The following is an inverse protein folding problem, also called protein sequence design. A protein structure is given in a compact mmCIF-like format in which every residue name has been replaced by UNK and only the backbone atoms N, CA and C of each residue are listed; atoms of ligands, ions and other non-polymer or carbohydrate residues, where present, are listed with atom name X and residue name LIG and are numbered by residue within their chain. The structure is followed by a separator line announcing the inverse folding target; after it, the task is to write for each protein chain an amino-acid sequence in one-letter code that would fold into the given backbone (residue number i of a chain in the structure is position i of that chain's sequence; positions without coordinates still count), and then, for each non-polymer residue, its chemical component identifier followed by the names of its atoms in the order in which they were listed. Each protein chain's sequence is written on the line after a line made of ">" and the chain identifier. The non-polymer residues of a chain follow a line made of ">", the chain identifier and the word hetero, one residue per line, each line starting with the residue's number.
data_IF_927870694059
#
_entry.id   IF_927870694059
#
_cell.length_a   1.000
_cell.length_b   1.000
_cell.length_c   1.000
_cell.angle_alpha   90.00
_cell.angle_beta   90.00
_cell.angle_gamma   90.00
#
_symmetry.space_group_name_H-M   'P 1'
#
loop_
_entity.id
_entity.type
_entity.pdbx_description
1 polymer ?
#
# COMPACT_ATOMS: atom_id res chain seq x y z
N UNK A 1 -3.04 -36.59 -34.43
CA UNK A 1 -4.11 -35.60 -33.77
C UNK A 1 -4.39 -35.61 -32.09
N UNK A 2 -3.86 -34.16 -31.75
CA UNK A 2 -4.01 -33.50 -30.59
C UNK A 2 -5.28 -34.23 -29.15
N UNK A 3 -5.89 -34.81 -28.89
CA UNK A 3 -6.58 -35.03 -27.99
C UNK A 3 -7.17 -33.34 -27.20
N UNK A 4 -8.33 -33.14 -27.71
CA UNK A 4 -8.82 -32.30 -27.14
C UNK A 4 -9.18 -32.21 -25.88
N UNK A 5 -8.66 -31.06 -24.91
CA UNK A 5 -8.75 -31.46 -23.59
C UNK A 5 -9.63 -30.38 -23.06
N UNK A 6 -10.43 -29.52 -23.47
CA UNK A 6 -11.18 -28.88 -23.02
C UNK A 6 -10.70 -27.47 -22.84
N UNK A 7 -11.10 -26.46 -22.06
CA UNK A 7 -10.53 -25.31 -21.36
C UNK A 7 -9.39 -24.99 -20.61
N UNK A 8 -9.27 -26.32 -20.12
CA UNK A 8 -7.74 -26.79 -19.71
C UNK A 8 -6.32 -26.36 -20.61
N UNK A 9 -7.14 -26.95 -22.09
CA UNK A 9 -5.88 -26.57 -23.12
C UNK A 9 -5.80 -25.27 -23.19
N UNK A 10 -6.44 -23.83 -23.21
CA UNK A 10 -6.14 -23.16 -22.79
C UNK A 10 -4.78 -22.33 -21.78
N UNK A 11 -4.99 -23.06 -20.43
CA UNK A 11 -3.60 -22.83 -19.61
C UNK A 11 -2.36 -21.76 -20.08
N UNK A 12 -1.38 -22.56 -20.88
CA UNK A 12 -0.12 -22.35 -21.50
C UNK A 12 -0.10 -21.04 -22.45
N UNK A 13 -1.40 -20.77 -22.93
CA UNK A 13 -1.88 -19.70 -23.50
C UNK A 13 -2.17 -18.03 -22.47
N UNK A 14 -2.71 -18.60 -21.43
CA UNK A 14 -2.85 -17.66 -20.22
C UNK A 14 -1.48 -16.68 -20.18
N UNK A 15 -1.24 -15.43 -19.74
CA UNK A 15 -0.23 -14.88 -19.18
C UNK A 15 -0.67 -15.00 -17.88
N UNK A 16 0.88 -15.12 -17.58
CA UNK A 16 1.17 -15.45 -15.82
C UNK A 16 0.80 -14.22 -15.08
N UNK A 17 0.35 -14.57 -13.90
CA UNK A 17 0.11 -13.05 -13.01
C UNK A 17 1.55 -12.13 -13.02
N UNK A 18 2.75 -13.10 -12.96
CA UNK A 18 3.68 -11.99 -13.10
C UNK A 18 4.39 -11.75 -14.19
N UNK A 19 3.55 -11.73 -15.10
CA UNK A 19 3.99 -11.38 -16.48
C UNK A 19 3.79 -9.83 -16.69
N UNK A 20 2.57 -9.56 -15.12
CA UNK A 20 1.83 -8.03 -15.80
C UNK A 20 1.99 -7.14 -14.41
N UNK A 21 3.29 -8.20 -13.54
CA UNK A 21 3.69 -7.64 -11.91
C UNK A 21 4.74 -7.13 -12.61
N UNK A 22 5.08 -5.87 -11.94
CA UNK A 22 6.19 -4.70 -12.28
C UNK A 22 7.27 -4.91 -11.88
N UNK A 23 7.42 -5.59 -10.60
CA UNK A 23 8.54 -6.02 -9.81
C UNK A 23 9.61 -7.23 -10.48
N UNK A 24 11.10 -7.10 -9.89
CA UNK A 24 11.84 -8.16 -10.81
C UNK A 24 12.23 -8.66 -9.47
N UNK A 25 13.21 -8.15 -8.66
CA UNK A 25 12.90 -8.92 -7.20
C UNK A 25 13.54 -7.84 -5.99
N UNK A 26 13.55 -8.42 -4.76
CA UNK A 26 14.01 -7.82 -3.45
C UNK A 26 15.61 -7.06 -3.68
N UNK A 27 15.83 -5.89 -3.83
CA UNK A 27 17.55 -5.55 -3.12
C UNK A 27 17.93 -6.08 -1.70
N UNK A 28 16.92 -5.56 -0.53
CA UNK A 28 16.77 -5.98 0.81
C UNK A 28 15.21 -5.66 1.29
N UNK A 29 15.28 -6.25 2.75
CA UNK A 29 14.40 -6.38 3.31
C UNK A 29 13.55 -4.96 2.95
N UNK A 30 13.70 -3.95 2.62
CA UNK A 30 12.64 -2.59 2.64
C UNK A 30 12.64 -2.25 0.69
N UNK A 31 13.71 -2.82 0.11
CA UNK A 31 13.52 -2.16 -0.98
C UNK A 31 13.05 -3.08 -2.51
N UNK A 32 12.33 -2.82 -3.20
CA UNK A 32 12.34 -3.67 -4.41
C UNK A 32 13.32 -3.18 -5.72
N UNK A 33 13.62 -3.64 -6.44
CA UNK A 33 13.89 -3.70 -7.78
C UNK A 33 12.67 -3.84 -9.00
N UNK A 34 12.17 -2.79 -9.26
CA UNK A 34 11.26 -3.02 -10.39
C UNK A 34 12.30 -2.98 -11.87
N UNK A 35 11.13 -4.20 -12.52
CA UNK A 35 11.40 -4.51 -14.41
C UNK A 35 12.29 -3.34 -14.66
N UNK A 36 12.07 -2.22 -14.66
CA UNK A 36 12.52 -0.64 -15.51
C UNK A 36 13.70 -0.23 -15.04
N UNK A 37 14.13 -1.02 -14.04
CA UNK A 37 15.03 -0.82 -13.56
C UNK A 37 15.13 0.02 -12.32
N UNK A 38 14.42 0.97 -12.18
CA UNK A 38 13.84 1.50 -10.72
C UNK A 38 14.01 1.05 -9.80
N UNK A 39 13.62 1.58 -8.13
CA UNK A 39 13.32 1.03 -6.98
C UNK A 39 12.36 1.39 -6.29
N UNK A 40 11.75 0.59 -5.64
CA UNK A 40 10.58 1.11 -4.76
C UNK A 40 11.04 1.02 -3.39
N UNK A 41 10.32 1.94 -2.62
CA UNK A 41 10.02 1.54 -0.95
C UNK A 41 8.82 1.70 -0.91
N UNK A 42 8.48 1.03 0.33
CA UNK A 42 6.95 1.38 0.95
C UNK A 42 7.01 2.07 2.41
N UNK A 43 6.66 3.31 3.01
CA UNK A 43 6.64 3.09 4.18
C UNK A 43 4.88 3.36 4.49
N UNK A 44 5.24 2.58 5.96
CA UNK A 44 3.34 3.07 6.50
C UNK A 44 3.41 3.89 7.52
N UNK A 45 2.70 5.01 6.96
CA UNK A 45 2.16 6.47 7.45
C UNK A 45 1.01 6.21 8.84
N UNK A 46 0.91 6.21 9.90
CA UNK A 46 0.24 5.59 10.86
C UNK A 46 -0.98 7.08 10.49
N UNK A 47 -2.18 6.41 11.10
CA UNK A 47 -3.57 6.52 11.16
C UNK A 47 -3.38 8.09 12.32
N UNK A 48 -4.35 9.36 11.90
CA UNK A 48 -4.49 10.25 12.30
C UNK A 48 -5.75 10.29 13.45
N UNK A 49 -5.96 10.63 14.26
CA UNK A 49 -7.12 11.31 15.33
C UNK A 49 -7.79 12.42 14.82
N UNK A 50 -8.27 12.15 13.07
CA UNK A 50 -9.07 13.47 12.85
C UNK A 50 -10.52 14.02 13.56
N UNK A 51 -10.85 13.16 13.93
CA UNK A 51 -12.02 13.33 14.82
C UNK A 51 -11.64 13.88 16.17
N UNK A 52 -10.59 13.63 17.09
CA UNK A 52 -10.54 14.33 18.44
C UNK A 52 -9.18 14.67 18.43
N UNK A 53 -8.23 15.35 17.24
CA UNK A 53 -7.11 16.32 17.54
C UNK A 53 -7.59 17.83 17.56
N UNK A 54 -6.80 18.45 17.93
CA UNK A 54 -6.69 19.69 17.98
C UNK A 54 -6.80 20.53 16.51
N UNK A 55 -7.16 21.68 15.54
CA UNK A 55 -7.10 22.21 14.28
C UNK A 55 -5.58 22.64 14.46
N UNK A 56 -5.26 22.95 15.02
CA UNK A 56 -3.71 23.71 14.81
C UNK A 56 -2.90 22.29 14.42
N UNK A 57 -3.25 21.44 15.35
CA UNK A 57 -2.14 19.76 15.28
C UNK A 57 -2.66 19.26 13.49
N UNK A 58 -3.87 19.43 13.08
CA UNK A 58 -4.19 19.05 12.02
C UNK A 58 -3.81 20.07 10.78
N UNK A 59 -3.60 21.39 11.11
CA UNK A 59 -2.86 21.99 10.00
C UNK A 59 -1.63 22.40 9.99
N UNK A 60 -0.74 21.94 11.19
CA UNK A 60 0.64 21.60 11.04
C UNK A 60 1.08 19.99 10.17
N UNK A 61 0.23 19.45 10.69
CA UNK A 61 0.51 17.98 9.45
C UNK A 61 0.24 18.47 8.14
N UNK A 62 -0.71 19.16 7.84
CA UNK A 62 -1.06 18.99 6.23
C UNK A 62 -0.15 20.00 5.79
N UNK A 63 0.70 20.91 6.39
CA UNK A 63 1.54 21.90 5.92
C UNK A 63 2.75 20.91 5.70
N UNK A 64 3.35 20.29 6.97
CA UNK A 64 4.02 18.70 6.85
C UNK A 64 4.39 17.91 5.11
N UNK A 65 2.57 17.28 5.03
CA UNK A 65 2.53 16.88 3.78
C UNK A 65 2.57 17.52 2.47
N UNK A 66 2.57 18.52 2.66
CA UNK A 66 2.29 19.53 1.14
C UNK A 66 3.85 19.88 1.20
N UNK A 67 5.10 20.21 2.37
CA UNK A 67 6.34 20.43 1.66
C UNK A 67 6.89 19.07 1.41
N UNK A 68 6.70 17.86 1.79
CA UNK A 68 7.13 16.48 1.01
C UNK A 68 6.70 16.46 -0.16
N UNK A 69 5.23 16.71 -0.56
CA UNK A 69 5.04 16.46 -1.73
C UNK A 69 5.57 17.45 -2.75
N UNK A 70 5.59 18.99 -2.21
CA UNK A 70 6.66 19.80 -3.00
C UNK A 70 7.82 19.11 -3.42
N UNK A 71 8.17 18.83 -2.39
CA UNK A 71 10.22 18.46 -2.22
C UNK A 71 10.50 17.60 -3.21
N UNK A 72 9.71 16.53 -3.62
CA UNK A 72 9.54 14.89 -4.37
C UNK A 72 9.11 15.49 -5.46
N UNK A 73 8.54 16.56 -6.20
CA UNK A 73 7.97 17.00 -7.62
C UNK A 73 9.34 17.19 -8.28
N UNK A 74 9.86 15.95 -8.49
CA UNK A 74 11.24 15.52 -9.31
C UNK A 74 10.88 14.31 -10.58
N UNK A 75 11.58 14.77 -11.83
CA UNK A 75 11.00 13.91 -12.63
C UNK A 75 11.80 12.04 -12.54
N UNK A 76 12.34 12.79 -11.74
CA UNK A 76 13.27 11.00 -11.21
C UNK A 76 12.45 10.41 -9.93
N UNK A 77 11.43 10.76 -9.31
CA UNK A 77 10.42 10.53 -8.39
C UNK A 77 8.62 10.25 -8.63
N UNK A 78 8.15 8.79 -8.69
CA UNK A 78 6.96 8.75 -8.41
C UNK A 78 6.50 8.70 -6.94
N UNK A 79 5.47 9.33 -7.03
CA UNK A 79 4.79 8.75 -5.41
C UNK A 79 3.27 8.61 -5.66
N UNK A 80 3.18 6.97 -4.95
CA UNK A 80 1.74 6.63 -4.88
C UNK A 80 1.77 6.22 -3.58
N UNK A 81 -0.14 6.69 -3.01
CA UNK A 81 -0.39 6.52 -1.71
C UNK A 81 -1.05 5.37 -1.64
N UNK A 82 -1.68 4.83 -0.59
CA UNK A 82 -2.92 3.50 -0.82
C UNK A 82 -3.49 3.65 0.70
N UNK A 83 -4.87 3.72 0.78
CA UNK A 83 -5.26 3.77 2.29
C UNK A 83 -5.49 2.71 2.33
N UNK A 84 -5.60 1.42 3.31
CA UNK A 84 -6.27 0.56 4.02
C UNK A 84 -7.15 0.94 5.03
N UNK A 85 -8.91 1.09 4.78
CA UNK A 85 -9.48 0.99 6.02
C UNK A 85 -9.87 -0.30 6.24
N UNK A 86 -9.86 -0.58 7.97
CA UNK A 86 -10.32 -1.57 8.67
C UNK A 86 -11.14 -1.05 9.64
N UNK A 87 -12.07 -2.26 9.71
CA UNK A 87 -13.28 -1.81 10.90
C UNK A 87 -12.37 -2.30 12.41
N UNK A 88 -12.51 -1.95 12.99
CA UNK A 88 -11.53 -2.14 14.38
C UNK A 88 -13.14 -2.30 15.33
N UNK A 89 -13.41 -3.04 16.41
CA UNK A 89 -14.12 -3.20 17.35
C UNK A 89 -13.72 -3.49 18.51
N UNK A 90 -13.17 -2.19 18.87
CA UNK A 90 -12.96 -1.79 20.29
C UNK A 90 -13.79 -2.28 21.29
N UNK A 91 -13.42 -3.26 22.18
CA UNK A 91 -14.26 -3.74 22.96
C UNK A 91 -13.36 -2.80 24.42
N UNK A 92 -13.93 -2.09 25.31
CA UNK A 92 -13.70 -1.77 26.64
C UNK A 92 -14.19 -2.83 27.64
N UNK A 93 -12.89 -2.82 28.25
CA UNK A 93 -13.14 -3.78 29.38
C UNK A 93 -13.97 -3.57 30.57
N UNK A 94 -14.95 -3.71 30.90
CA UNK A 94 -16.26 -3.47 31.87
C UNK A 94 -16.32 -4.31 33.15
N UNK A 95 -15.53 -3.54 34.43
CA UNK A 95 -15.86 -4.51 35.52
C UNK A 95 -16.93 -3.79 36.02
N UNK A 96 -18.43 -4.36 36.41
CA UNK A 96 -19.43 -4.22 37.06
C UNK A 96 -19.70 -4.78 38.47
N UNK A 97 -19.84 -4.52 39.60
CA UNK A 97 -20.09 -4.84 40.84
C UNK A 97 -21.45 -6.24 40.57
N UNK A 98 -21.58 -7.08 40.49
CA UNK A 98 -22.97 -7.86 40.89
C UNK A 98 -23.82 -7.17 42.05
N UNK A 99 -24.75 -7.18 41.71
CA UNK A 99 -26.26 -6.09 42.45
C UNK A 99 -26.42 -6.93 44.23
#
# INVERSE_FOLDING_TARGET
>A
MSKWIGAAGWGPKEAKAGDRLPYLRMVDESMLLLRDGSVMSSIQVPGLLFETEDTDSLNAHAATREVVLRSTLDSRFVLYHHVIRRRVEVELDAKFDDP
#
